data_IF_220051207264
#
_entry.id   IF_220051207264
#
_cell.length_a   1.000
_cell.length_b   1.000
_cell.length_c   1.000
_cell.angle_alpha   90.00
_cell.angle_beta   90.00
_cell.angle_gamma   90.00
#
_symmetry.space_group_name_H-M   'P 1'
#
loop_
_entity.id
_entity.type
_entity.pdbx_description
1 polymer ?
#
# COMPACT_ATOMS: atom_id res chain seq x y z
N UNK A 1 1.60 0.14 4.59
CA UNK A 1 1.44 -0.85 3.64
C UNK A 1 2.26 -1.41 2.69
N UNK A 2 2.31 -2.74 1.94
CA UNK A 2 3.23 -3.39 1.36
C UNK A 2 2.66 -3.49 -0.29
N UNK A 3 3.24 -2.66 -1.18
CA UNK A 3 3.50 -2.34 -2.31
C UNK A 3 4.44 -3.82 -3.01
N UNK A 4 3.81 -4.31 -4.40
CA UNK A 4 4.55 -5.07 -4.90
C UNK A 4 4.68 -3.75 -6.60
N UNK A 5 6.39 -3.94 -6.83
CA UNK A 5 6.49 -3.51 -8.31
C UNK A 5 7.00 -4.37 -9.10
N UNK A 6 6.16 -4.35 -10.22
CA UNK A 6 7.06 -5.32 -11.38
C UNK A 6 7.11 -4.24 -12.22
N UNK A 7 8.35 -4.62 -12.46
CA UNK A 7 9.25 -3.15 -13.79
C UNK A 7 10.85 -3.49 -14.35
N UNK A 8 10.36 -3.47 -15.91
CA UNK A 8 11.93 -4.25 -16.40
C UNK A 8 12.87 -3.33 -16.03
N UNK A 9 12.63 -1.63 -16.37
CA UNK A 9 13.74 -0.75 -16.48
C UNK A 9 13.91 -0.71 -15.36
N UNK A 10 15.38 -1.06 -15.02
CA UNK A 10 15.92 -1.16 -13.56
C UNK A 10 16.21 0.16 -12.77
N UNK A 11 16.14 1.70 -13.79
CA UNK A 11 16.31 2.85 -13.09
C UNK A 11 15.23 3.72 -12.99
N UNK A 12 14.17 3.16 -13.35
CA UNK A 12 12.70 3.26 -13.01
C UNK A 12 12.05 2.16 -11.72
N UNK A 13 12.42 1.23 -11.97
CA UNK A 13 12.36 0.60 -10.47
C UNK A 13 12.84 0.85 -9.00
N UNK A 14 13.90 1.18 -9.50
CA UNK A 14 14.49 1.94 -8.52
C UNK A 14 14.55 3.09 -7.88
N UNK A 15 14.23 3.90 -8.76
CA UNK A 15 13.25 5.13 -8.47
C UNK A 15 12.27 5.30 -7.90
N UNK A 16 11.25 4.40 -8.79
CA UNK A 16 9.91 4.48 -7.60
C UNK A 16 9.74 3.59 -6.45
N UNK A 17 10.59 2.47 -6.52
CA UNK A 17 10.58 1.93 -5.02
C UNK A 17 11.26 2.41 -4.11
N UNK A 18 12.01 3.19 -4.14
CA UNK A 18 12.69 4.22 -3.01
C UNK A 18 11.51 5.62 -3.03
N UNK A 19 10.83 6.30 -3.91
CA UNK A 19 9.89 7.35 -4.01
C UNK A 19 8.69 6.57 -2.74
N UNK A 20 8.39 5.39 -2.91
CA UNK A 20 7.15 4.82 -2.13
C UNK A 20 7.92 4.69 -0.70
N UNK A 21 9.15 4.12 -0.74
CA UNK A 21 9.80 3.70 0.76
C UNK A 21 9.51 5.04 1.53
N UNK A 22 9.89 5.82 1.08
CA UNK A 22 10.02 7.79 1.30
C UNK A 22 8.58 8.08 1.75
N UNK A 23 7.86 7.63 1.16
CA UNK A 23 6.69 7.54 1.68
C UNK A 23 5.74 6.72 2.76
N UNK A 24 6.56 5.93 3.16
CA UNK A 24 6.31 4.67 4.66
C UNK A 24 6.38 3.37 3.88
N UNK A 25 5.86 3.64 2.42
CA UNK A 25 5.62 1.92 2.40
C UNK A 25 6.31 1.05 2.84
N UNK A 26 6.20 -0.42 2.42
CA UNK A 26 6.84 -1.77 2.67
C UNK A 26 6.85 -1.67 1.36
N UNK A 27 8.13 -1.67 -0.05
CA UNK A 27 8.22 -2.09 -0.53
C UNK A 27 8.92 -3.80 -1.09
N UNK A 28 8.64 -4.33 -2.14
CA UNK A 28 8.81 -5.46 -2.79
C UNK A 28 8.77 -5.17 -4.13
N UNK A 29 9.94 -5.89 -4.93
CA UNK A 29 10.18 -5.22 -6.53
C UNK A 29 10.36 -6.60 -7.07
N UNK A 30 10.47 -6.63 -8.68
CA UNK A 30 10.52 -7.68 -9.52
C UNK A 30 10.74 -6.98 -10.81
N UNK A 31 12.04 -7.42 -11.47
CA UNK A 31 12.00 -6.94 -12.77
C UNK A 31 12.00 -7.75 -13.73
N UNK A 32 10.91 -8.62 -13.48
CA UNK A 32 10.20 -9.36 -14.99
C UNK A 32 9.26 -10.16 -14.44
N UNK A 33 8.47 -10.46 -15.56
CA UNK A 33 6.82 -11.38 -15.43
C UNK A 33 6.72 -11.93 -14.40
N UNK A 34 7.35 -13.41 -14.43
CA UNK A 34 7.99 -14.35 -13.72
C UNK A 34 7.82 -14.15 -12.16
N UNK A 35 9.06 -13.81 -11.65
CA UNK A 35 9.19 -13.39 -10.35
C UNK A 35 7.60 -12.47 -10.16
N UNK A 36 7.32 -11.62 -11.21
CA UNK A 36 6.27 -10.69 -10.32
C UNK A 36 5.42 -11.24 -10.08
N UNK A 37 5.00 -12.12 -10.97
CA UNK A 37 3.60 -13.54 -10.72
C UNK A 37 3.45 -14.09 -9.53
N UNK A 38 5.12 -14.25 -9.16
CA UNK A 38 5.75 -15.11 -7.90
C UNK A 38 5.24 -14.48 -6.60
N UNK A 39 5.58 -13.42 -6.90
CA UNK A 39 5.26 -12.70 -5.79
C UNK A 39 4.00 -12.11 -5.26
N UNK A 40 3.29 -11.41 -6.23
CA UNK A 40 2.14 -11.35 -6.25
C UNK A 40 0.59 -13.06 -5.97
N UNK A 41 1.27 -13.93 -6.30
CA UNK A 41 0.42 -14.99 -5.75
C UNK A 41 1.26 -15.68 -4.13
N UNK A 42 2.68 -15.44 -3.88
CA UNK A 42 3.11 -15.95 -2.81
C UNK A 42 2.59 -15.18 -1.36
N UNK A 43 2.51 -13.80 -1.54
CA UNK A 43 2.75 -12.96 -0.63
C UNK A 43 1.62 -12.08 -0.75
N UNK A 44 0.89 -11.40 0.00
CA UNK A 44 -0.76 -10.74 -0.03
C UNK A 44 0.38 -8.79 0.43
N UNK A 45 -0.39 -8.22 -1.02
CA UNK A 45 0.29 -6.76 -0.72
C UNK A 45 -1.13 -6.22 -1.23
N UNK A 46 -1.03 -4.58 -0.32
CA UNK A 46 -2.18 -3.72 -0.57
C UNK A 46 -2.53 -3.02 -1.65
N UNK A 47 -1.25 -3.27 -2.62
CA UNK A 47 -1.33 -3.17 -4.28
C UNK A 47 -0.36 -3.54 -5.13
N UNK A 48 -0.29 -3.63 -5.79
CA UNK A 48 0.50 -3.89 -7.05
C UNK A 48 0.99 -2.79 -8.14
N UNK A 49 1.53 -2.41 -8.48
CA UNK A 49 2.11 -1.61 -9.52
C UNK A 49 2.61 -2.53 -10.59
N UNK A 50 2.27 -2.51 -11.31
CA UNK A 50 2.44 -3.63 -12.71
C UNK A 50 2.33 -3.08 -13.88
N UNK A 51 4.08 -2.92 -14.47
CA UNK A 51 4.04 -2.34 -15.87
C UNK A 51 3.18 -3.86 -16.89
N UNK A 52 3.11 -3.10 -18.21
CA UNK A 52 1.84 -3.97 -19.04
C UNK A 52 3.64 -4.42 -20.05
N UNK A 53 4.52 -4.22 -20.06
CA UNK A 53 5.24 -4.57 -21.10
C UNK A 53 6.41 -5.05 -20.74
N UNK A 54 6.76 -6.42 -19.78
CA UNK A 54 7.25 -7.13 -19.41
C UNK A 54 7.88 -8.31 -20.16
N UNK A 55 9.16 -8.39 -19.96
CA UNK A 55 9.95 -9.88 -20.24
C UNK A 55 9.41 -11.08 -19.64
N UNK A 56 9.88 -11.91 -20.78
CA UNK A 56 9.05 -13.70 -19.76
C UNK A 56 7.62 -13.42 -19.96
N UNK A 57 6.86 -12.86 -19.14
CA UNK A 57 5.34 -12.94 -18.82
C UNK A 57 4.69 -11.15 -18.94
N UNK A 58 4.33 -11.46 -19.72
CA UNK A 58 3.49 -9.69 -20.16
C UNK A 58 2.31 -9.30 -18.63
N UNK A 59 2.34 -8.15 -18.47
CA UNK A 59 1.46 -7.66 -17.13
C UNK A 59 -0.11 -8.01 -17.47
N UNK A 60 -0.26 -8.43 -18.86
CA UNK A 60 -2.10 -8.67 -18.93
C UNK A 60 -2.18 -9.81 -18.31
N UNK A 61 -1.19 -10.88 -18.79
CA UNK A 61 -1.52 -12.15 -18.57
C UNK A 61 -1.08 -12.87 -16.96
N UNK A 62 -0.30 -11.73 -16.15
CA UNK A 62 0.06 -11.79 -14.91
C UNK A 62 -1.56 -11.46 -14.15
N UNK A 63 -1.53 -10.22 -14.67
CA UNK A 63 -3.37 -9.60 -14.22
C UNK A 63 -4.29 -10.93 -14.35
N UNK A 64 -4.53 -11.14 -15.48
CA UNK A 64 -5.24 -12.54 -15.50
C UNK A 64 -5.27 -13.52 -14.71
N UNK A 65 -3.79 -13.67 -14.57
CA UNK A 65 -4.04 -15.19 -13.56
C UNK A 65 -4.19 -14.88 -12.17
N UNK A 66 -3.65 -13.60 -11.71
CA UNK A 66 -4.10 -13.39 -10.51
C UNK A 66 -5.54 -12.91 -10.11
N UNK A 67 -6.14 -12.28 -10.89
CA UNK A 67 -8.04 -12.34 -11.00
C UNK A 67 -8.52 -13.37 -10.61
N UNK A 68 -7.70 -14.89 -11.01
CA UNK A 68 -8.78 -16.45 -10.33
C UNK A 68 -8.49 -16.75 -9.12
N UNK A 69 -7.58 -15.98 -8.05
CA UNK A 69 -6.89 -16.38 -6.99
C UNK A 69 -7.17 -15.47 -5.76
N UNK A 70 -6.61 -13.78 -6.27
CA UNK A 70 -6.92 -13.04 -5.74
C UNK A 70 -7.27 -11.09 -6.10
N UNK A 71 -7.52 -10.54 -4.89
CA UNK A 71 -8.38 -9.69 -5.33
C UNK A 71 -7.29 -8.22 -5.03
N UNK A 72 -6.01 -8.47 -5.18
CA UNK A 72 -5.47 -7.23 -4.29
C UNK A 72 -5.85 -6.17 -5.51
N UNK A 73 -5.38 -5.17 -5.38
CA UNK A 73 -5.82 -3.48 -5.80
C UNK A 73 -4.46 -3.50 -7.23
N UNK A 74 -4.55 -3.47 -8.47
CA UNK A 74 -3.72 -3.90 -9.38
C UNK A 74 -3.62 -1.99 -10.21
N UNK A 75 -2.52 -1.32 -10.05
CA UNK A 75 -2.07 -0.01 -10.79
C UNK A 75 -1.17 -0.29 -12.20
N UNK A 76 -2.17 -0.38 -13.28
CA UNK A 76 -0.95 -0.74 -14.24
C UNK A 76 -0.39 -0.06 -15.21
N UNK A 77 0.71 0.22 -15.15
CA UNK A 77 1.51 1.00 -15.80
C UNK A 77 2.23 1.00 -17.14
N UNK A 78 1.19 2.25 -18.56
CA UNK A 78 1.57 1.42 -20.05
C UNK A 78 1.88 2.66 -20.62
N UNK A 79 2.75 2.41 -21.80
CA UNK A 79 3.34 3.39 -23.04
C UNK A 79 1.34 3.91 -23.27
N UNK A 80 1.67 5.47 -23.78
CA UNK A 80 0.64 6.36 -24.63
C UNK A 80 -0.05 5.22 -25.68
N UNK A 81 0.54 5.08 -26.09
CA UNK A 81 0.00 4.65 -28.13
C UNK A 81 -1.33 3.38 -28.04
N UNK A 82 -1.45 2.78 -26.70
CA UNK A 82 -2.46 1.77 -26.74
C UNK A 82 -3.58 1.88 -26.36
N UNK A 83 -4.14 2.58 -26.95
CA UNK A 83 -5.63 2.89 -26.44
C UNK A 83 -6.60 1.84 -26.99
N UNK A 84 -5.83 0.93 -27.59
CA UNK A 84 -6.77 -0.53 -27.82
C UNK A 84 -6.28 -1.50 -26.15
N UNK A 85 -5.14 -1.40 -25.44
CA UNK A 85 -4.84 -1.72 -24.58
C UNK A 85 -5.73 -0.89 -23.13
N UNK A 86 -6.79 0.09 -22.96
CA UNK A 86 -7.33 0.63 -22.23
C UNK A 86 -8.78 -0.20 -21.92
N UNK A 87 -9.02 -0.07 -23.54
CA UNK A 87 -10.29 -1.28 -23.63
C UNK A 87 -10.10 -2.68 -22.86
N UNK A 88 -9.06 -3.09 -23.38
CA UNK A 88 -8.63 -4.82 -22.66
C UNK A 88 -8.71 -4.64 -21.06
N UNK A 89 -7.80 -3.59 -20.57
CA UNK A 89 -7.80 -3.43 -19.63
C UNK A 89 -8.53 -3.12 -18.53
N UNK A 90 -9.83 -2.58 -18.88
CA UNK A 90 -11.00 -2.42 -18.36
C UNK A 90 -12.00 -3.77 -18.07
N UNK A 91 -11.60 -4.71 -19.03
CA UNK A 91 -12.65 -6.36 -19.47
C UNK A 91 -11.25 -7.17 -18.83
N UNK A 92 -9.90 -7.06 -18.30
CA UNK A 92 -9.18 -7.63 -17.51
C UNK A 92 -9.08 -7.42 -16.39
N UNK A 93 -9.86 -6.45 -15.73
CA UNK A 93 -10.16 -6.48 -14.12
C UNK A 93 -8.92 -5.87 -13.79
N UNK A 94 -8.43 -4.92 -14.34
CA UNK A 94 -7.51 -3.35 -13.55
C UNK A 94 -8.36 -2.85 -13.30
N UNK A 95 -7.79 -2.20 -11.59
CA UNK A 95 -8.53 -1.43 -11.10
C UNK A 95 -8.39 -0.35 -11.41
N UNK A 96 -7.42 0.48 -12.31
CA UNK A 96 -6.60 2.03 -12.36
C UNK A 96 -5.47 1.50 -13.64
N UNK A 97 -4.93 2.69 -14.13
CA UNK A 97 -3.95 2.71 -14.81
C UNK A 97 -3.29 3.87 -14.97
N UNK A 98 -1.94 4.03 -15.26
CA UNK A 98 -1.09 5.42 -15.61
C UNK A 98 -0.41 4.90 -16.73
N UNK A 99 -0.41 6.48 -17.09
CA UNK A 99 0.40 6.50 -18.65
C UNK A 99 1.96 6.88 -18.88
N UNK A 100 2.89 6.17 -18.91
CA UNK A 100 4.13 6.45 -19.25
C UNK A 100 4.27 7.32 -20.47
N UNK A 101 5.20 8.64 -20.15
CA UNK A 101 5.60 8.93 -18.38
C UNK A 101 4.73 9.60 -17.96
N UNK A 102 4.93 9.69 -16.42
CA UNK A 102 4.10 9.33 -15.49
C UNK A 102 4.80 10.69 -14.12
N UNK A 103 3.92 11.29 -13.67
CA UNK A 103 4.11 12.25 -12.18
C UNK A 103 3.96 11.63 -11.04
N UNK A 104 4.96 10.98 -10.18
CA UNK A 104 5.16 10.77 -8.90
C UNK A 104 3.53 11.10 -8.07
N UNK A 105 3.62 12.21 -8.23
CA UNK A 105 2.42 12.74 -7.32
C UNK A 105 1.06 12.23 -8.00
N UNK A 106 1.12 11.73 -9.32
CA UNK A 106 -0.45 11.21 -9.81
C UNK A 106 0.02 9.79 -9.83
N UNK A 107 0.64 9.27 -9.46
CA UNK A 107 0.69 7.66 -9.21
C UNK A 107 0.35 7.25 -7.64
N UNK A 108 0.97 7.91 -6.88
CA UNK A 108 0.83 8.16 -5.17
C UNK A 108 -0.66 8.54 -5.19
N UNK A 109 -1.19 9.51 -5.52
CA UNK A 109 -3.00 9.77 -5.29
C UNK A 109 -3.67 8.57 -5.66
N UNK A 110 -2.96 7.82 -7.13
CA UNK A 110 -4.40 6.95 -7.30
C UNK A 110 -4.17 5.81 -6.89
N UNK A 111 -2.47 5.05 -6.48
CA UNK A 111 -2.53 3.97 -5.13
C UNK A 111 -3.21 4.13 -3.88
N UNK A 112 -2.95 5.70 -3.40
CA UNK A 112 -3.80 5.88 -2.42
C UNK A 112 -5.39 5.58 -2.65
N UNK A 113 -5.77 5.88 -3.77
CA UNK A 113 -7.34 5.67 -4.02
C UNK A 113 -7.52 4.33 -4.41
N UNK A 114 -6.71 3.38 -4.65
CA UNK A 114 -7.16 1.83 -4.98
C UNK A 114 -7.09 1.35 -3.17
N UNK A 115 -5.93 1.84 -2.66
CA UNK A 115 -5.93 0.94 -1.23
C UNK A 115 -7.13 0.97 -0.80
N UNK A 116 -7.53 2.60 -0.33
CA UNK A 116 -8.79 2.93 -0.15
C UNK A 116 -10.04 2.26 -0.55
N UNK A 117 -10.71 2.22 -1.18
CA UNK A 117 -11.62 1.57 -1.77
C UNK A 117 -11.20 0.02 -1.88
N UNK A 118 -10.31 -0.79 -1.96
CA UNK A 118 -9.78 -2.20 -1.41
C UNK A 118 -10.53 -2.49 0.19
N UNK A 119 -10.41 -1.47 1.05
CA UNK A 119 -10.64 -1.44 2.51
C UNK A 119 -12.16 -1.11 2.21
N UNK A 120 -12.93 -0.72 1.32
CA UNK A 120 -14.02 -0.38 1.75
C UNK A 120 -14.60 0.94 1.81
N UNK A 121 -13.54 2.18 1.75
CA UNK A 121 -13.59 3.43 2.38
C UNK A 121 -13.77 4.27 0.90
N UNK A 122 -14.95 4.97 1.22
CA UNK A 122 -15.69 5.48 0.14
C UNK A 122 -14.83 7.04 0.17
N UNK A 123 -13.91 7.64 1.53
CA UNK A 123 -13.93 9.07 1.50
C UNK A 123 -12.98 8.89 2.12
N UNK A 124 -11.46 10.02 1.74
CA UNK A 124 -10.28 10.11 1.86
C UNK A 124 -9.93 10.90 3.92
N UNK A 125 -11.14 10.82 4.21
CA UNK A 125 -11.38 11.06 5.71
C UNK A 125 -12.11 9.97 6.41
N UNK A 126 -11.00 9.35 7.36
CA UNK A 126 -11.36 8.57 8.40
C UNK A 126 -11.28 9.19 9.83
N UNK A 127 -12.58 9.12 10.28
CA UNK A 127 -12.85 9.49 11.56
C UNK A 127 -13.14 8.94 13.07
N UNK A 128 -12.18 8.97 14.14
CA UNK A 128 -12.24 7.87 15.17
C UNK A 128 -12.08 8.15 16.15
N UNK A 129 -13.32 8.70 17.23
CA UNK A 129 -13.36 9.38 18.33
C UNK A 129 -13.00 11.17 17.76
N UNK A 130 -11.63 11.44 18.47
CA UNK A 130 -11.56 13.00 18.40
C UNK A 130 -10.47 12.67 17.30
N UNK A 131 -9.99 11.14 16.62
CA UNK A 131 -8.61 11.66 15.83
C UNK A 131 -9.38 11.71 14.37
N UNK A 132 -8.54 12.54 13.92
CA UNK A 132 -9.28 12.77 12.18
C UNK A 132 -8.18 12.04 10.91
N UNK A 133 -8.03 11.52 10.39
CA UNK A 133 -6.92 10.87 9.53
C UNK A 133 -7.39 11.36 8.05
N UNK A 134 -6.90 11.86 7.17
CA UNK A 134 -7.14 12.43 5.74
C UNK A 134 -5.57 11.58 5.01
N UNK A 135 -6.16 10.39 4.87
CA UNK A 135 -5.34 9.67 3.71
C UNK A 135 -4.76 9.88 2.32
N UNK A 136 -5.83 11.24 1.86
CA UNK A 136 -5.17 12.11 0.67
C UNK A 136 -3.80 13.26 0.88
N UNK A 137 -4.16 13.61 2.08
CA UNK A 137 -3.32 14.76 2.50
C UNK A 137 -1.66 14.29 3.64
N UNK A 138 -2.31 12.60 3.31
CA UNK A 138 -1.74 11.70 4.64
C UNK A 138 -1.20 12.63 6.05
N UNK A 139 -2.20 13.42 7.00
CA UNK A 139 -2.61 14.22 7.90
C UNK A 139 -3.38 13.28 9.07
N UNK A 140 -3.14 13.73 10.12
CA UNK A 140 -3.67 13.21 11.04
C UNK A 140 -4.15 14.29 12.21
N UNK A 141 -4.98 14.81 12.50
CA UNK A 141 -5.38 15.94 13.94
C UNK A 141 -6.19 14.93 14.59
N UNK A 142 -5.92 16.01 16.20
CA UNK A 142 -6.54 15.32 17.46
C UNK A 142 -7.07 16.52 17.77
N UNK A 143 -8.50 16.75 17.99
CA UNK A 143 -9.41 17.97 18.39
C UNK A 143 -8.87 19.27 17.16
N UNK A 144 -8.95 18.78 16.27
CA UNK A 144 -8.59 19.96 15.31
C UNK A 144 -7.65 20.27 15.80
N UNK A 145 -6.23 19.75 16.50
CA UNK A 145 -5.35 19.77 15.80
C UNK A 145 -4.53 19.20 15.23
N UNK A 146 -3.56 19.98 13.99
CA UNK A 146 -2.26 18.48 13.66
C UNK A 146 -1.96 18.36 14.85
N UNK A 147 -1.32 16.56 14.25
CA UNK A 147 -0.41 15.93 15.26
C UNK A 147 0.72 15.32 13.98
N UNK A 148 1.96 15.95 14.57
CA UNK A 148 3.50 14.89 13.41
C UNK A 148 3.31 13.64 13.90
N UNK A 149 2.92 12.93 12.98
CA UNK A 149 4.10 11.64 12.80
C UNK A 149 4.65 11.57 11.83
N UNK A 150 6.06 10.64 12.12
CA UNK A 150 6.99 9.84 10.67
C UNK A 150 6.03 9.24 9.76
N UNK A 151 6.95 8.77 9.01
CA UNK A 151 6.18 8.12 7.77
C UNK A 151 5.66 6.63 8.25
N UNK A 152 6.47 5.64 8.95
CA UNK A 152 5.89 4.73 10.05
C UNK A 152 4.89 4.97 10.79
N UNK A 153 5.02 5.85 11.52
CA UNK A 153 3.75 5.85 12.48
C UNK A 153 2.39 6.49 11.55
N UNK A 154 2.68 6.96 10.70
CA UNK A 154 1.33 7.28 9.95
C UNK A 154 1.15 6.27 8.96
N UNK A 155 2.13 5.17 8.47
CA UNK A 155 1.22 4.19 7.70
C UNK A 155 1.03 3.14 8.65
N UNK A 156 1.22 2.87 10.25
CA UNK A 156 0.61 2.46 11.44
C UNK A 156 -0.79 2.58 11.30
N UNK A 157 -0.99 3.82 11.83
CA UNK A 157 -2.04 4.63 12.19
C UNK A 157 -2.98 3.98 10.76
N UNK A 158 -2.59 4.17 9.84
CA UNK A 158 -3.54 4.34 8.37
C UNK A 158 -3.91 2.94 8.47
N UNK A 159 -2.71 2.07 8.38
CA UNK A 159 -2.80 0.45 8.17
C UNK A 159 -4.32 0.56 9.43
N UNK A 160 -4.07 1.04 10.31
CA UNK A 160 -5.14 0.16 11.43
C UNK A 160 -6.45 1.08 11.26
N UNK A 161 -6.49 1.90 11.26
CA UNK A 161 -7.89 2.93 10.66
C UNK A 161 -8.67 1.99 9.49
N UNK A 162 -7.67 1.67 8.41
CA UNK A 162 -8.56 0.88 7.19
C UNK A 162 -8.88 -0.38 7.53
N UNK A 163 -8.12 -0.92 8.22
CA UNK A 163 -8.96 -2.53 9.37
C UNK A 163 -9.72 -2.16 10.52
N UNK A 164 -10.55 -0.52 10.85
CA UNK A 164 -11.21 -0.39 12.15
C UNK A 164 -11.86 -1.65 12.21
N UNK A 165 -12.08 -2.05 13.52
CA UNK A 165 -13.15 -2.62 14.31
C UNK A 165 -12.27 -4.03 14.06
N UNK A 166 -11.23 -4.49 13.35
CA UNK A 166 -10.46 -5.85 13.52
C UNK A 166 -9.38 -5.83 13.70
N UNK A 167 -8.83 -7.13 14.89
CA UNK A 167 -7.72 -7.42 15.14
C UNK A 167 -6.62 -7.46 14.66
N UNK A 168 -5.83 -6.84 14.02
CA UNK A 168 -4.30 -6.90 13.11
C UNK A 168 -3.22 -7.47 13.93
N UNK A 169 -2.85 -8.48 13.38
CA UNK A 169 -2.44 -9.43 14.00
C UNK A 169 -0.72 -8.89 13.62
N UNK A 170 0.40 -8.99 14.94
CA UNK A 170 1.62 -8.54 14.83
C UNK A 170 2.57 -9.02 13.93
N UNK A 171 2.06 -9.84 12.94
CA UNK A 171 2.81 -10.63 11.79
C UNK A 171 2.26 -9.69 10.48
N UNK A 172 0.94 -9.50 10.85
CA UNK A 172 0.35 -9.35 9.49
C UNK A 172 0.60 -7.22 9.60
N UNK A 173 1.17 -6.76 10.52
CA UNK A 173 2.07 -5.34 10.87
C UNK A 173 3.27 -5.29 10.37
N UNK A 174 3.68 -6.86 10.86
CA UNK A 174 5.36 -6.69 10.25
C UNK A 174 5.33 -6.93 8.36
N UNK A 175 4.71 -8.01 7.79
CA UNK A 175 4.21 -8.18 6.49
C UNK A 175 4.47 -6.58 5.77
N UNK A 176 3.13 -5.77 6.64
CA UNK A 176 2.75 -4.75 5.81
C UNK A 176 3.29 -3.25 6.27
N UNK A 177 4.09 -3.18 7.00
CA UNK A 177 4.79 -2.13 6.87
C UNK A 177 6.35 -2.20 7.42
N UNK A 178 6.98 -3.19 7.11
CA UNK A 178 8.31 -3.59 7.25
C UNK A 178 8.40 -4.13 5.98
N UNK A 179 9.94 -3.97 5.24
CA UNK A 179 10.28 -4.84 4.17
C UNK A 179 11.90 -5.38 4.16
N UNK A 180 12.41 -5.73 3.72
CA UNK A 180 13.86 -6.21 3.99
C UNK A 180 14.58 -5.55 4.11
N UNK A 181 14.29 -4.11 3.36
CA UNK A 181 16.02 -3.46 4.21
C UNK A 181 15.96 -2.61 5.92
N UNK A 182 14.29 -3.00 6.27
CA UNK A 182 13.76 -2.68 7.56
C UNK A 182 14.60 -3.60 8.91
N UNK A 183 15.96 -2.51 9.92
CA UNK A 183 15.98 -3.37 10.75
C UNK A 183 15.00 -4.64 11.84
N UNK A 184 14.94 -5.58 11.54
CA UNK A 184 13.82 -6.31 12.43
C UNK A 184 14.51 -6.33 13.56
N UNK A 185 14.50 -5.74 14.14
CA UNK A 185 14.67 -5.81 15.64
C UNK A 185 13.48 -6.39 16.26
N UNK A 186 12.98 -6.81 17.03
CA UNK A 186 11.80 -7.39 17.40
C UNK A 186 10.82 -6.86 17.99
N UNK A 187 11.43 -5.90 18.32
CA UNK A 187 10.28 -4.06 19.50
C UNK A 187 10.21 -2.88 18.40
N UNK A 188 10.65 -2.95 17.25
CA UNK A 188 10.69 -2.19 16.44
C UNK A 188 8.88 -1.53 16.32
N UNK A 189 8.05 -2.22 16.21
CA UNK A 189 6.54 -2.10 16.26
C UNK A 189 6.00 -1.61 17.22
N UNK A 190 6.66 -2.12 18.42
CA UNK A 190 6.12 -1.70 20.05
C UNK A 190 6.59 -0.03 19.91
N UNK A 191 7.92 0.39 20.01
CA UNK A 191 8.35 1.28 19.24
C UNK A 191 7.41 2.37 19.00
N UNK A 192 6.50 2.08 18.02
CA UNK A 192 5.91 2.86 16.90
C UNK A 192 4.82 3.04 17.64
N UNK A 193 3.57 1.80 17.86
CA UNK A 193 2.36 1.90 18.55
C UNK A 193 2.80 2.49 20.46
N UNK A 194 3.64 2.39 21.04
CA UNK A 194 3.90 3.32 22.18
C UNK A 194 3.80 5.11 21.56
N UNK A 195 5.01 5.40 20.66
CA UNK A 195 4.82 6.51 19.98
C UNK A 195 3.74 7.33 19.92
N UNK A 196 2.78 6.28 18.40
CA UNK A 196 1.45 6.47 17.97
C UNK A 196 1.14 7.02 19.69
N UNK A 197 0.86 6.26 20.32
CA UNK A 197 -0.18 6.48 21.85
C UNK A 197 0.30 7.51 22.55
N UNK A 198 1.37 8.18 22.79
CA UNK A 198 1.92 9.48 22.98
C UNK A 198 1.12 10.73 22.90
N UNK A 199 0.89 10.70 21.31
CA UNK A 199 0.65 11.41 20.55
C UNK A 199 -0.69 11.68 20.24
N UNK A 200 -1.90 10.40 20.09
CA UNK A 200 -3.12 10.48 19.85
C UNK A 200 -3.53 9.76 20.78
N UNK A 201 -3.12 9.30 22.04
CA UNK A 201 -4.00 9.31 23.27
C UNK A 201 -3.70 7.65 23.55
N UNK A 202 -3.32 7.78 24.69
CA UNK A 202 -2.69 5.72 24.88
C UNK A 202 -4.32 4.93 24.62
N UNK A 203 -5.72 5.37 24.57
CA UNK A 203 -6.84 4.49 24.39
C UNK A 203 -7.01 4.26 22.44
N UNK A 204 -6.12 5.08 21.56
CA UNK A 204 -6.33 4.98 20.53
C UNK A 204 -5.78 4.00 19.57
N UNK A 205 -5.41 3.13 20.32
CA UNK A 205 -4.22 1.65 19.40
C UNK A 205 -4.65 0.49 21.20
N UNK A 206 -5.62 0.09 20.53
CA UNK A 206 -5.64 -0.86 22.08
C UNK A 206 -4.97 -2.37 21.75
N UNK A 207 -4.27 -2.65 22.45
CA UNK A 207 -3.75 -4.18 22.61
C UNK A 207 -4.52 -5.39 22.47
N UNK A 208 -4.48 -6.29 21.77
CA UNK A 208 -5.63 -7.64 22.24
C UNK A 208 -4.23 -8.91 22.32
N UNK A 209 -3.98 -8.70 23.86
CA UNK A 209 -3.19 -9.57 24.77
C UNK A 209 -2.78 -10.78 23.76
N UNK A 210 -1.60 -11.65 22.61
CA UNK A 210 -1.64 -12.49 22.30
C UNK A 210 -2.56 -12.44 21.00
N UNK A 211 -2.82 -11.57 20.59
CA UNK A 211 -3.56 -11.90 19.38
C UNK A 211 -3.42 -10.31 18.37
N UNK A 212 -2.79 -8.94 18.99
CA UNK A 212 -2.38 -8.08 18.18
C UNK A 212 -2.62 -6.96 18.58
N UNK A 213 -3.39 -5.61 17.88
CA UNK A 213 -3.78 -4.65 18.10
C UNK A 213 -4.61 -4.20 16.92
N UNK A 214 -5.91 -3.34 17.85
CA UNK A 214 -6.84 -2.52 16.87
C UNK A 214 -6.98 -0.97 17.34
N UNK A 215 -8.01 -0.53 16.45
CA UNK A 215 -8.79 0.76 16.71
C UNK A 215 -10.04 0.51 16.38
N UNK A 216 -10.85 1.06 18.13
CA UNK A 216 -12.47 1.00 17.92
C UNK A 216 -13.00 2.11 17.34
#
# INVERSE_FOLDING_TARGET
>A
MRILIVEDEPDLLRSLAQALREEGYAVDSANNGEDGLFNAESYDYDAIVLDVMLPKLDGWEILKRLRNTKRTPVLMLTARDQSRDRVKGLDTGADDYVIKPFDLPELFARLRALIRRSANKTTNVIEIGHVKIDTAARSVWLEEKPVELTAREYALVEFLALHRGEVVTRTQLYEHLFDENDDTFSNLLDVHVSNVRKKLGAEFITTRRGHGYCIG
#
